data_IF_763721756942
#
_entry.id   IF_763721756942
#
_cell.length_a   1.000
_cell.length_b   1.000
_cell.length_c   1.000
_cell.angle_alpha   90.00
_cell.angle_beta   90.00
_cell.angle_gamma   90.00
#
_symmetry.space_group_name_H-M   'P 1'
#
loop_
_entity.id
_entity.type
_entity.pdbx_description
1 polymer ?
#
# COMPACT_ATOMS: atom_id res chain seq x y z
N UNK A 1 -10.61 8.26 -5.08
CA UNK A 1 -9.95 7.64 -4.77
C UNK A 1 -10.74 6.82 -3.38
N UNK A 2 -10.36 5.57 -3.68
CA UNK A 2 -10.43 4.74 -2.10
C UNK A 2 -10.07 3.64 -1.97
N UNK A 3 -9.53 3.01 -0.87
CA UNK A 3 -8.98 1.50 -0.61
C UNK A 3 -10.13 0.91 -0.70
N UNK A 4 -9.76 -0.40 -1.54
CA UNK A 4 -10.70 -1.76 -2.02
C UNK A 4 -10.60 -2.85 -0.89
N UNK A 5 -9.65 -2.96 -0.57
CA UNK A 5 -8.95 -3.88 0.12
C UNK A 5 -7.26 -3.35 1.03
N UNK A 6 -7.27 -4.29 1.97
CA UNK A 6 -6.32 -4.06 3.15
C UNK A 6 -5.82 -5.24 3.31
N UNK A 7 -4.99 -5.99 3.28
CA UNK A 7 -4.74 -7.13 4.30
C UNK A 7 -3.10 -7.30 4.88
N UNK A 8 -3.45 -7.32 6.01
CA UNK A 8 -1.67 -7.38 6.69
C UNK A 8 -1.31 -8.67 6.21
N UNK A 9 0.33 -8.95 6.08
CA UNK A 9 1.15 -10.13 5.46
C UNK A 9 1.88 -10.23 6.47
N UNK A 10 2.46 -11.58 6.58
CA UNK A 10 3.45 -12.07 7.95
C UNK A 10 4.40 -11.96 7.18
N UNK A 11 4.91 -11.37 5.73
CA UNK A 11 6.30 -11.40 5.04
C UNK A 11 7.49 -10.79 6.04
N UNK A 12 7.91 -11.66 6.05
CA UNK A 12 9.40 -10.79 6.80
C UNK A 12 10.71 -11.03 6.13
N UNK A 13 11.42 -9.28 5.73
CA UNK A 13 13.03 -9.37 4.89
C UNK A 13 13.11 -7.79 4.73
N UNK A 14 13.82 -7.69 3.95
CA UNK A 14 14.63 -5.94 4.02
C UNK A 14 13.51 -4.93 3.29
N UNK A 15 12.43 -5.27 3.23
CA UNK A 15 11.53 -3.52 3.46
C UNK A 15 10.45 -4.36 4.16
N UNK A 16 9.77 -4.03 5.51
CA UNK A 16 9.09 -5.06 5.79
C UNK A 16 7.78 -4.32 5.23
N UNK A 17 6.90 -5.25 4.41
CA UNK A 17 5.68 -5.23 4.05
C UNK A 17 4.82 -5.52 4.58
N UNK A 18 4.12 -4.02 5.72
CA UNK A 18 3.32 -4.42 6.37
C UNK A 18 1.74 -4.89 5.91
N UNK A 19 1.55 -5.04 4.83
CA UNK A 19 0.21 -4.90 4.11
C UNK A 19 0.35 -4.89 2.94
N UNK A 20 -0.94 -5.80 1.95
CA UNK A 20 -0.94 -5.55 0.85
C UNK A 20 -2.55 -5.10 -0.03
N UNK A 21 -2.38 -3.88 -0.59
CA UNK A 21 -3.46 -2.83 -0.52
C UNK A 21 -4.64 -2.16 -2.05
N UNK A 22 -5.56 -2.53 -2.23
CA UNK A 22 -6.45 -2.68 -3.18
C UNK A 22 -6.51 -1.38 -3.35
N UNK A 23 -6.72 -0.08 -4.43
CA UNK A 23 -7.06 0.78 -4.87
C UNK A 23 -7.52 1.22 -5.70
N UNK A 24 -8.70 1.92 -6.07
CA UNK A 24 -9.76 2.76 -6.75
C UNK A 24 -9.35 3.99 -6.64
N UNK A 25 -8.40 4.44 -8.08
CA UNK A 25 -7.79 5.54 -7.72
C UNK A 25 -9.21 6.81 -8.60
N UNK A 26 -9.82 6.33 -9.47
CA UNK A 26 -10.52 6.80 -10.13
C UNK A 26 -11.94 6.25 -10.41
N UNK A 27 -12.95 6.43 -11.21
CA UNK A 27 -14.02 5.89 -12.08
C UNK A 27 -13.57 4.81 -12.79
N UNK A 28 -12.35 4.95 -13.21
CA UNK A 28 -12.01 4.40 -14.32
C UNK A 28 -10.85 3.37 -14.11
N UNK A 29 -9.75 3.28 -13.02
CA UNK A 29 -8.63 2.47 -12.32
C UNK A 29 -8.58 2.44 -11.60
N UNK A 30 -8.67 1.46 -11.26
CA UNK A 30 -8.17 0.07 -10.11
C UNK A 30 -6.95 -0.31 -10.44
N UNK A 31 -5.68 -0.16 -8.90
CA UNK A 31 -4.72 -0.96 -8.65
C UNK A 31 -4.27 -2.05 -8.03
N UNK A 32 -4.20 -3.09 -8.07
CA UNK A 32 -3.86 -4.32 -7.12
C UNK A 32 -2.86 -4.66 -6.88
N UNK A 33 -2.62 -5.03 -5.53
CA UNK A 33 -1.34 -5.98 -4.96
C UNK A 33 -0.53 -4.48 -4.42
N UNK A 34 -1.05 -3.22 -4.49
CA UNK A 34 -0.23 -1.84 -3.83
C UNK A 34 1.12 -2.55 -2.34
N UNK A 35 2.41 -2.54 -2.16
CA UNK A 35 2.81 -2.82 -1.10
C UNK A 35 2.69 -1.72 -0.27
N UNK A 36 2.28 -1.85 1.08
CA UNK A 36 2.13 -1.09 2.10
C UNK A 36 3.78 -0.87 2.93
N UNK A 37 4.78 -0.44 2.67
CA UNK A 37 6.63 -1.22 3.50
C UNK A 37 6.41 -0.09 4.34
N UNK A 38 7.08 -0.57 5.91
CA UNK A 38 7.46 -0.03 6.91
C UNK A 38 8.86 0.53 6.40
N UNK A 39 9.06 1.57 6.80
CA UNK A 39 10.93 2.21 6.48
C UNK A 39 11.52 1.96 8.54
N UNK A 40 12.90 2.06 8.06
CA UNK A 40 13.57 2.21 9.43
C UNK A 40 13.01 3.23 10.48
N UNK A 41 12.70 4.04 9.75
CA UNK A 41 12.36 5.85 10.56
C UNK A 41 10.80 5.57 10.95
N UNK A 42 9.72 4.39 11.10
CA UNK A 42 8.88 4.27 10.44
C UNK A 42 7.99 5.05 10.18
N UNK A 43 8.05 5.70 8.78
CA UNK A 43 6.96 5.90 7.63
C UNK A 43 6.72 4.71 7.11
N UNK A 44 5.82 4.73 6.39
CA UNK A 44 5.25 4.13 5.71
C UNK A 44 5.33 4.74 3.94
N UNK A 45 5.58 4.13 3.26
CA UNK A 45 5.28 3.88 1.54
C UNK A 45 4.65 2.78 1.16
N UNK A 46 3.70 3.55 -0.08
CA UNK A 46 3.24 2.91 -1.08
C UNK A 46 3.69 2.57 -1.85
N UNK A 47 4.09 0.84 -2.59
CA UNK A 47 4.42 0.80 -4.08
C UNK A 47 3.73 0.13 -4.73
N UNK A 48 3.58 0.35 -6.12
CA UNK A 48 3.23 -0.30 -7.09
C UNK A 48 4.10 -1.96 -7.19
N UNK A 49 3.26 -3.16 -7.55
CA UNK A 49 3.99 -4.39 -8.06
C UNK A 49 5.01 -3.89 -8.86
N UNK A 50 5.71 -5.10 -8.87
CA UNK A 50 6.92 -5.30 -10.14
C UNK A 50 6.43 -6.39 -10.77
N UNK A 51 6.38 -6.25 -12.37
CA UNK A 51 6.75 -7.08 -13.38
C UNK A 51 7.95 -7.41 -14.13
N UNK A 52 8.44 -7.90 -13.38
CA UNK A 52 9.76 -8.48 -13.77
C UNK A 52 10.93 -7.37 -13.25
N UNK A 53 11.69 -6.74 -13.92
CA UNK A 53 12.69 -5.85 -12.79
C UNK A 53 11.72 -4.33 -12.81
N UNK A 54 10.33 -4.22 -13.90
CA UNK A 54 10.09 -2.72 -13.30
C UNK A 54 8.65 -3.16 -12.95
N UNK A 55 9.04 -1.58 -12.21
CA UNK A 55 7.43 -1.34 -11.54
C UNK A 55 6.13 -1.36 -12.04
N UNK A 56 4.97 -1.97 -12.17
CA UNK A 56 4.07 -1.86 -12.62
C UNK A 56 3.15 -0.37 -13.27
N UNK A 57 3.65 0.20 -11.87
CA UNK A 57 3.01 2.05 -11.79
C UNK A 57 3.90 2.92 -11.16
N UNK A 58 4.11 4.11 -11.16
CA UNK A 58 4.80 5.25 -10.81
C UNK A 58 4.01 6.61 -10.18
N UNK A 59 3.87 7.06 -9.31
CA UNK A 59 2.96 8.05 -8.73
C UNK A 59 3.70 9.58 -8.63
N UNK A 60 3.24 10.80 -8.97
CA UNK A 60 3.66 11.42 -8.61
C UNK A 60 3.66 12.08 -6.97
N UNK A 61 4.47 12.72 -6.39
CA UNK A 61 5.12 12.60 -4.50
C UNK A 61 3.60 13.30 -3.87
N UNK A 62 3.15 14.02 -4.07
CA UNK A 62 1.43 14.49 -3.90
C UNK A 62 0.54 13.37 -3.48
N UNK A 63 0.68 12.40 -5.06
CA UNK A 63 -0.60 11.33 -4.86
C UNK A 63 -0.14 10.14 -4.23
N UNK A 64 1.11 9.71 -4.07
CA UNK A 64 2.37 8.83 -3.55
C UNK A 64 1.59 9.27 -1.73
N UNK A 65 1.84 10.15 -1.54
CA UNK A 65 1.80 10.34 -0.15
C UNK A 65 0.05 10.32 0.47
N UNK A 66 -0.87 10.63 -0.62
CA UNK A 66 -2.22 10.85 -0.38
C UNK A 66 -2.36 9.85 -0.35
N UNK A 67 -1.91 8.33 -1.34
CA UNK A 67 -2.29 7.00 -1.57
C UNK A 67 -1.60 6.35 -0.08
N UNK A 68 -0.47 6.33 0.40
CA UNK A 68 -0.21 6.19 2.02
C UNK A 68 -0.88 5.89 2.73
N UNK A 69 -1.63 7.45 2.88
CA UNK A 69 -1.93 8.15 4.49
C UNK A 69 -3.47 6.91 4.18
N UNK A 70 -4.12 7.17 3.30
CA UNK A 70 -5.42 5.87 2.43
C UNK A 70 -5.11 4.51 3.58
N UNK A 71 -3.81 3.94 2.52
CA UNK A 71 -3.86 3.19 2.71
C UNK A 71 -2.96 2.33 4.44
N UNK A 72 -2.27 3.36 5.11
CA UNK A 72 -1.89 3.45 6.60
C UNK A 72 -3.57 3.07 7.43
N UNK A 73 -4.08 4.32 7.16
CA UNK A 73 -5.86 3.88 7.73
C UNK A 73 -6.26 2.68 7.15
N UNK A 74 -6.29 2.85 6.56
CA UNK A 74 -7.17 0.94 6.32
C UNK A 74 -6.20 0.28 7.00
N UNK A 75 -4.90 -0.62 6.85
CA UNK A 75 -4.17 -0.78 7.79
C UNK A 75 -4.48 -1.20 9.18
N UNK A 76 -4.23 0.04 9.49
CA UNK A 76 -4.56 0.07 11.06
C UNK A 76 -6.41 -0.09 11.41
N UNK A 77 -7.13 0.00 10.36
CA UNK A 77 -8.52 -0.07 11.12
C UNK A 77 -8.43 -1.92 11.07
N UNK A 78 -7.76 -2.17 9.88
CA UNK A 78 -8.10 -4.20 9.72
C UNK A 78 -7.02 -4.80 10.77
N UNK A 79 -6.01 -4.04 11.38
CA UNK A 79 -5.66 -4.64 12.26
C UNK A 79 -6.01 -4.52 13.88
N UNK A 80 -6.91 -3.38 14.03
CA UNK A 80 -7.85 -3.16 15.09
C UNK A 80 -8.83 -3.94 15.37
N UNK A 81 -9.14 -4.72 14.54
CA UNK A 81 -10.43 -5.88 14.05
C UNK A 81 -9.95 -7.05 14.57
N UNK A 82 -8.86 -7.18 14.33
CA UNK A 82 -7.84 -9.08 14.65
C UNK A 82 -7.69 -8.93 16.03
N UNK A 83 -7.89 -7.85 16.88
CA UNK A 83 -7.51 -8.10 18.46
C UNK A 83 -8.90 -8.28 19.15
#
# INVERSE_FOLDING_TARGET
MKILYAHPTGETGQRDCVAFVDVELNDDVRLYGLRLVRQPDGRHLLYAPQAGHRRTATFSKPLAEQLTALAVEAYEAVRHDQR
#
